data_IF_436655058374
#
_entry.id   IF_436655058374
#
_cell.length_a   1.000
_cell.length_b   1.000
_cell.length_c   1.000
_cell.angle_alpha   90.00
_cell.angle_beta   90.00
_cell.angle_gamma   90.00
#
_symmetry.space_group_name_H-M   'P 1'
#
loop_
_entity.id
_entity.type
_entity.pdbx_description
1 polymer ?
#
# COMPACT_ATOMS: atom_id res chain seq x y z
N UNK A 1 -55.38 -16.77 -49.96
CA UNK A 1 -56.12 -18.25 -49.76
C UNK A 1 -55.59 -19.24 -48.72
N UNK A 2 -56.25 -19.53 -48.34
CA UNK A 2 -56.19 -20.83 -46.88
C UNK A 2 -54.89 -20.59 -46.09
N UNK A 3 -55.27 -20.31 -44.70
CA UNK A 3 -55.81 -21.24 -43.78
C UNK A 3 -55.06 -22.92 -43.47
N UNK A 4 -54.76 -22.68 -42.13
CA UNK A 4 -55.22 -22.44 -40.88
C UNK A 4 -54.29 -23.33 -39.57
N UNK A 5 -54.30 -22.76 -38.21
CA UNK A 5 -55.00 -23.42 -37.36
C UNK A 5 -54.69 -24.68 -36.46
N UNK A 6 -53.74 -24.67 -35.72
CA UNK A 6 -53.76 -26.15 -34.95
C UNK A 6 -53.49 -25.64 -33.62
N UNK A 7 -54.10 -25.62 -32.59
CA UNK A 7 -53.84 -25.70 -31.25
C UNK A 7 -53.64 -26.78 -30.37
N UNK A 8 -53.07 -26.68 -29.62
CA UNK A 8 -52.53 -27.74 -28.43
C UNK A 8 -52.19 -27.48 -26.94
N UNK A 9 -52.82 -28.11 -26.56
CA UNK A 9 -52.96 -27.98 -25.26
C UNK A 9 -52.77 -29.18 -24.32
N UNK A 10 -52.11 -28.71 -23.46
CA UNK A 10 -51.25 -30.05 -22.32
C UNK A 10 -50.07 -30.06 -21.21
N UNK A 11 -51.62 -29.99 -20.25
CA UNK A 11 -51.98 -29.22 -18.90
C UNK A 11 -50.17 -30.50 -18.07
N UNK A 12 -49.66 -29.79 -17.14
CA UNK A 12 -49.47 -30.12 -15.74
C UNK A 12 -48.81 -31.09 -15.62
N UNK A 13 -47.77 -31.22 -14.70
CA UNK A 13 -47.47 -31.81 -13.14
C UNK A 13 -45.78 -31.27 -12.72
N UNK A 14 -46.66 -30.80 -11.51
CA UNK A 14 -45.85 -30.65 -10.66
C UNK A 14 -45.19 -31.75 -9.79
N UNK A 15 -44.19 -31.94 -9.44
CA UNK A 15 -43.21 -32.38 -8.52
C UNK A 15 -42.14 -31.63 -7.80
N UNK A 16 -41.88 -31.06 -6.95
CA UNK A 16 -41.48 -31.54 -5.41
C UNK A 16 -39.72 -32.40 -5.26
N UNK A 17 -38.83 -31.08 -5.21
CA UNK A 17 -37.70 -31.65 -3.94
C UNK A 17 -36.96 -30.55 -3.51
N UNK A 18 -37.67 -30.37 -2.30
CA UNK A 18 -36.70 -29.16 -1.62
C UNK A 18 -35.26 -29.81 -1.32
N UNK A 19 -34.43 -29.11 -1.36
CA UNK A 19 -33.08 -29.16 -0.69
C UNK A 19 -32.92 -28.07 0.15
N UNK A 20 -32.91 -28.80 1.54
CA UNK A 20 -32.65 -27.89 2.69
C UNK A 20 -31.14 -27.85 3.09
N UNK A 21 -30.41 -26.18 2.59
CA UNK A 21 -29.66 -25.92 3.06
C UNK A 21 -29.36 -25.70 4.48
N UNK A 22 -28.64 -27.07 5.52
CA UNK A 22 -28.46 -26.78 6.84
C UNK A 22 -28.19 -25.65 6.91
N UNK A 23 -27.99 -24.66 7.79
CA UNK A 23 -27.68 -23.74 8.44
C UNK A 23 -27.24 -24.08 9.52
N UNK A 24 -25.66 -24.25 9.57
CA UNK A 24 -25.11 -25.02 11.07
C UNK A 24 -24.84 -23.67 11.94
N UNK A 25 -25.49 -23.20 12.46
CA UNK A 25 -25.51 -22.44 14.05
C UNK A 25 -24.42 -23.08 15.17
N UNK A 26 -23.19 -22.85 14.81
CA UNK A 26 -22.19 -23.46 16.57
C UNK A 26 -22.70 -22.45 17.54
N UNK A 27 -23.20 -22.67 17.83
CA UNK A 27 -23.69 -22.05 19.64
C UNK A 27 -22.71 -22.46 20.82
N UNK A 28 -21.51 -21.88 20.58
CA UNK A 28 -20.45 -21.83 21.74
C UNK A 28 -21.12 -21.79 23.30
N UNK A 29 -21.48 -22.55 23.93
CA UNK A 29 -21.74 -23.14 25.18
C UNK A 29 -20.51 -22.87 26.30
N UNK A 30 -20.52 -21.35 26.91
CA UNK A 30 -19.70 -21.94 27.90
C UNK A 30 -20.09 -22.22 29.11
N UNK A 31 -18.99 -23.53 29.22
CA UNK A 31 -19.48 -24.00 30.72
C UNK A 31 -18.60 -23.87 31.61
N UNK A 32 -19.70 -22.87 32.86
CA UNK A 32 -18.97 -22.26 34.23
C UNK A 32 -18.99 -23.11 34.73
N UNK A 33 -17.45 -24.02 35.26
CA UNK A 33 -17.04 -24.45 36.15
C UNK A 33 -17.22 -23.69 37.58
N UNK A 34 -18.06 -24.62 38.67
CA UNK A 34 -18.09 -23.59 39.85
C UNK A 34 -17.18 -24.71 40.62
N UNK A 35 -15.94 -24.36 41.33
CA UNK A 35 -15.21 -24.61 41.97
C UNK A 35 -15.59 -23.96 43.27
N UNK A 36 -16.13 -24.70 44.26
CA UNK A 36 -16.29 -24.48 45.94
C UNK A 36 -15.30 -25.27 46.11
N UNK A 37 -14.08 -24.39 46.58
CA UNK A 37 -12.91 -24.84 47.34
C UNK A 37 -12.04 -24.20 48.85
N UNK A 38 -12.63 -24.28 49.64
CA UNK A 38 -12.35 -24.15 51.08
C UNK A 38 -10.94 -23.20 51.16
N UNK A 39 -11.16 -21.98 52.40
CA UNK A 39 -10.43 -20.94 52.78
C UNK A 39 -9.10 -21.61 54.26
N UNK A 40 -8.48 -22.21 53.98
CA UNK A 40 -7.91 -22.11 54.43
C UNK A 40 -6.26 -21.17 55.01
N UNK A 41 -6.31 -20.82 55.86
CA UNK A 41 -5.71 -19.74 57.04
C UNK A 41 -4.09 -20.18 56.63
N UNK A 42 -3.04 -20.10 55.49
CA UNK A 42 -2.25 -20.28 55.45
C UNK A 42 -1.49 -18.40 55.58
N UNK A 43 -0.72 -18.40 56.11
CA UNK A 43 0.26 -17.38 56.75
C UNK A 43 0.96 -16.58 55.86
N UNK A 44 1.10 -15.90 55.30
CA UNK A 44 1.87 -15.00 54.70
C UNK A 44 3.49 -14.65 54.97
N UNK A 45 4.08 -15.44 53.87
CA UNK A 45 5.52 -15.85 54.83
C UNK A 45 5.98 -13.82 53.78
N UNK A 46 7.05 -13.32 54.25
CA UNK A 46 6.91 -12.06 53.54
C UNK A 46 8.34 -12.52 53.03
N UNK A 47 8.55 -12.15 51.26
CA UNK A 47 9.60 -12.43 50.22
C UNK A 47 10.74 -11.84 50.62
N UNK A 48 11.83 -13.01 50.75
CA UNK A 48 13.02 -12.32 50.87
C UNK A 48 13.56 -11.08 49.72
N UNK A 49 14.36 -9.78 50.67
CA UNK A 49 14.50 -8.65 49.76
C UNK A 49 15.38 -9.01 48.52
N UNK A 50 15.30 -8.42 47.53
CA UNK A 50 16.44 -8.44 46.09
C UNK A 50 17.62 -8.21 46.53
N UNK A 51 18.83 -9.11 46.28
CA UNK A 51 19.81 -9.11 46.26
C UNK A 51 20.76 -7.89 45.27
N UNK A 52 21.78 -7.30 45.78
CA UNK A 52 22.16 -5.78 45.26
C UNK A 52 22.47 -6.21 43.75
N UNK A 53 22.02 -5.52 42.67
CA UNK A 53 22.76 -5.88 41.50
C UNK A 53 24.15 -5.30 41.42
N UNK A 54 25.07 -6.00 40.94
CA UNK A 54 25.85 -5.13 40.69
C UNK A 54 26.48 -4.70 39.09
N UNK A 55 26.06 -3.07 39.12
CA UNK A 55 26.11 -2.63 37.45
C UNK A 55 27.73 -3.22 36.91
N UNK A 56 27.46 -3.24 35.88
CA UNK A 56 29.01 -3.32 35.23
C UNK A 56 29.42 -2.11 34.83
N UNK A 57 30.83 -1.08 35.59
CA UNK A 57 31.40 -0.33 34.80
C UNK A 57 31.83 -0.47 34.06
N UNK A 58 31.45 -0.91 32.73
CA UNK A 58 31.84 -0.94 31.63
C UNK A 58 31.70 -0.28 30.32
N UNK A 59 32.42 0.85 30.31
CA UNK A 59 31.50 1.99 29.15
C UNK A 59 32.26 0.78 27.90
N UNK A 60 31.08 0.19 27.22
CA UNK A 60 31.21 -0.31 25.87
C UNK A 60 31.76 0.43 24.92
N UNK A 61 32.83 0.74 23.94
CA UNK A 61 32.95 1.50 23.17
C UNK A 61 32.15 1.54 22.06
N UNK A 62 31.36 2.43 22.00
CA UNK A 62 30.37 2.37 20.81
C UNK A 62 31.40 2.76 19.64
N UNK A 63 31.42 1.57 18.70
CA UNK A 63 31.77 1.79 17.01
C UNK A 63 31.33 3.23 16.42
N UNK A 64 32.22 3.74 16.00
CA UNK A 64 32.27 5.07 15.05
C UNK A 64 31.81 4.43 13.90
N UNK A 65 30.43 5.13 13.49
CA UNK A 65 29.89 4.93 12.21
C UNK A 65 30.70 5.34 11.35
N UNK A 66 31.70 5.43 10.52
CA UNK A 66 32.58 5.58 9.55
C UNK A 66 31.09 5.64 8.34
N UNK A 67 30.17 6.40 8.03
CA UNK A 67 29.59 6.82 6.99
C UNK A 67 30.16 6.75 5.50
N UNK A 68 30.02 5.78 5.08
CA UNK A 68 30.56 6.12 3.57
C UNK A 68 29.46 7.23 3.02
N UNK A 69 30.13 8.41 2.77
CA UNK A 69 29.04 9.46 1.84
C UNK A 69 29.36 9.18 0.41
N UNK A 70 28.15 8.01 -0.03
CA UNK A 70 27.87 7.59 -1.19
C UNK A 70 27.29 9.36 -1.70
N UNK A 71 27.83 9.72 -2.55
CA UNK A 71 27.37 11.06 -3.18
C UNK A 71 26.09 10.51 -4.16
N UNK A 72 25.16 11.06 -3.19
CA UNK A 72 23.97 11.34 -3.72
C UNK A 72 23.74 12.04 -4.81
N UNK A 73 23.24 11.22 -6.34
CA UNK A 73 23.31 11.60 -7.30
C UNK A 73 21.79 13.03 -7.16
N UNK A 74 21.84 14.02 -7.21
CA UNK A 74 20.97 15.11 -6.76
C UNK A 74 20.35 14.72 -8.41
N UNK A 75 18.94 13.73 -8.40
CA UNK A 75 17.97 14.16 -9.28
C UNK A 75 17.39 15.48 -8.68
N UNK A 76 16.49 15.89 -9.49
CA UNK A 76 15.21 17.01 -9.17
C UNK A 76 14.23 16.26 -7.64
N UNK A 77 14.82 16.76 -6.59
CA UNK A 77 14.02 15.83 -5.46
C UNK A 77 12.69 15.72 -6.16
N UNK A 78 11.77 14.64 -5.98
CA UNK A 78 10.41 14.10 -5.22
C UNK A 78 10.39 14.63 -3.77
N UNK A 79 9.57 15.66 -3.34
CA UNK A 79 9.74 15.52 -1.64
C UNK A 79 8.73 14.92 -1.29
N UNK A 80 9.52 13.65 -0.71
CA UNK A 80 8.49 12.66 -0.03
C UNK A 80 8.53 13.53 1.82
N UNK A 81 7.20 13.67 2.17
CA UNK A 81 7.10 14.20 3.15
C UNK A 81 7.45 13.11 4.45
N UNK A 82 6.93 12.08 4.71
CA UNK A 82 6.91 10.55 5.12
C UNK A 82 8.32 10.24 5.47
N UNK A 83 8.90 9.84 6.96
CA UNK A 83 10.23 9.07 6.59
C UNK A 83 10.17 7.65 5.91
N UNK A 84 9.14 7.03 5.77
CA UNK A 84 8.83 5.47 5.62
C UNK A 84 8.68 5.33 3.80
N UNK A 85 8.41 6.47 3.24
CA UNK A 85 7.90 6.61 2.22
C UNK A 85 9.29 6.86 1.24
N UNK A 86 10.70 7.64 2.04
CA UNK A 86 11.63 7.88 1.96
C UNK A 86 12.80 6.32 1.59
N UNK A 87 12.47 5.95 2.91
CA UNK A 87 12.84 4.89 2.76
C UNK A 87 12.72 3.78 2.32
N UNK A 88 11.38 2.96 1.88
CA UNK A 88 11.28 2.18 1.02
C UNK A 88 11.54 2.99 -0.79
N UNK A 89 11.24 4.40 -0.78
CA UNK A 89 11.81 4.47 -2.20
C UNK A 89 13.10 4.41 -2.72
N UNK A 90 14.00 4.79 -1.36
CA UNK A 90 15.54 4.37 -1.89
C UNK A 90 15.94 2.52 -2.18
N UNK A 91 15.31 1.90 -0.72
CA UNK A 91 15.20 0.69 -1.40
C UNK A 91 14.94 -0.17 -2.86
N UNK A 92 13.98 0.44 -3.08
CA UNK A 92 13.28 0.32 -4.10
C UNK A 92 14.14 0.59 -5.38
N UNK A 93 14.73 1.83 -5.30
CA UNK A 93 15.57 2.28 -6.36
C UNK A 93 16.98 1.34 -6.58
N UNK A 94 17.45 1.24 -5.58
CA UNK A 94 18.68 0.08 -5.42
C UNK A 94 18.60 -1.17 -5.74
N UNK A 95 17.51 -1.74 -5.30
CA UNK A 95 17.05 -3.11 -6.11
C UNK A 95 16.54 -3.14 -7.66
N UNK A 96 16.00 -2.16 -7.83
CA UNK A 96 15.61 -1.82 -9.89
C UNK A 96 17.01 -1.51 -10.21
N UNK A 97 18.26 -1.37 -10.19
CA UNK A 97 18.98 -0.32 -10.64
C UNK A 97 18.56 0.31 -11.69
N UNK A 98 18.85 -0.30 -13.10
CA UNK A 98 18.66 0.61 -14.48
C UNK A 98 17.68 0.20 -14.93
N UNK A 99 16.55 -1.12 -14.18
CA UNK A 99 14.92 -1.72 -14.57
C UNK A 99 14.22 -0.80 -14.33
N UNK A 100 13.02 -1.04 -15.09
CA UNK A 100 11.95 -0.32 -14.58
C UNK A 100 11.17 -0.44 -13.66
N UNK A 101 11.19 -1.39 -12.80
CA UNK A 101 11.24 -1.81 -11.54
C UNK A 101 12.33 -3.28 -11.02
N UNK A 102 12.08 -3.42 -9.76
CA UNK A 102 12.56 -4.97 -8.93
C UNK A 102 11.66 -5.94 -8.99
N UNK A 103 11.99 -6.78 -8.82
CA UNK A 103 11.06 -8.14 -8.96
C UNK A 103 10.41 -8.35 -7.29
N UNK A 104 9.14 -8.67 -7.30
CA UNK A 104 8.89 -8.82 -5.93
C UNK A 104 9.64 -10.00 -4.93
N UNK A 105 10.19 -10.98 -5.76
CA UNK A 105 10.74 -11.94 -5.11
C UNK A 105 12.40 -11.33 -4.52
N UNK A 106 12.56 -10.19 -4.84
CA UNK A 106 13.59 -9.53 -4.23
C UNK A 106 13.91 -8.26 -3.28
N UNK A 107 12.07 -8.00 -2.71
CA UNK A 107 11.74 -7.73 -2.29
C UNK A 107 12.14 -8.47 -0.28
N UNK A 108 13.32 -7.73 0.09
CA UNK A 108 13.41 -9.02 1.25
C UNK A 108 12.52 -8.08 2.58
N UNK A 109 11.42 -8.59 3.48
CA UNK A 109 11.12 -7.90 4.75
C UNK A 109 12.25 -7.64 5.84
N UNK A 110 13.27 -7.92 6.11
CA UNK A 110 13.93 -7.77 7.16
C UNK A 110 14.70 -6.69 6.58
N UNK A 111 14.81 -6.15 5.00
CA UNK A 111 15.37 -4.65 4.88
C UNK A 111 14.77 -3.78 5.19
N UNK A 112 13.35 -3.56 5.61
CA UNK A 112 12.29 -2.81 5.81
C UNK A 112 11.55 -3.02 6.75
N UNK A 113 12.10 -3.83 7.61
CA UNK A 113 11.67 -3.96 8.85
C UNK A 113 10.66 -2.80 9.63
N UNK A 114 11.78 -2.15 9.54
CA UNK A 114 11.27 -0.80 10.61
C UNK A 114 9.86 0.20 9.77
N UNK A 115 9.30 -0.26 8.64
CA UNK A 115 8.51 0.29 8.32
C UNK A 115 7.41 -0.50 7.43
N UNK A 116 7.94 -1.81 7.66
CA UNK A 116 6.73 -2.94 7.17
C UNK A 116 5.31 -2.52 8.16
N UNK A 117 5.08 -2.30 9.46
CA UNK A 117 3.92 -1.84 9.57
C UNK A 117 2.87 -1.07 8.84
N UNK A 118 3.74 -0.47 7.66
CA UNK A 118 3.19 1.13 7.20
C UNK A 118 3.12 0.85 5.86
N UNK A 119 3.44 -0.71 5.22
CA UNK A 119 3.99 -1.37 3.91
C UNK A 119 2.33 -2.06 3.22
N UNK A 120 2.17 -1.96 2.27
CA UNK A 120 1.47 -2.78 1.48
C UNK A 120 1.79 -3.17 0.11
N UNK A 121 0.68 -4.15 0.26
CA UNK A 121 1.04 -4.74 -1.55
C UNK A 121 -0.23 -5.35 -1.93
N UNK A 122 0.21 -4.95 -3.11
CA UNK A 122 -1.81 -5.05 -3.70
C UNK A 122 -1.01 -5.65 -5.21
N UNK A 123 -2.33 -6.57 -5.88
CA UNK A 123 -2.21 -7.32 -7.02
C UNK A 123 -2.23 -6.38 -8.03
N UNK A 124 -1.79 -6.27 -9.46
CA UNK A 124 -2.08 -5.29 -10.17
C UNK A 124 -3.13 -5.89 -11.34
N UNK A 125 -4.09 -6.43 -10.89
CA UNK A 125 -5.36 -6.98 -11.18
C UNK A 125 -6.60 -6.25 -11.41
N UNK A 126 -7.23 -5.63 -12.60
CA UNK A 126 -8.03 -4.90 -12.68
C UNK A 126 -9.36 -5.52 -12.57
N UNK A 127 -9.28 -6.97 -13.26
CA UNK A 127 -10.65 -7.63 -12.04
C UNK A 127 -11.16 -7.87 -11.25
N UNK A 128 -10.21 -8.17 -10.32
CA UNK A 128 -10.56 -8.15 -9.11
C UNK A 128 -10.48 -7.26 -8.43
N UNK A 129 -9.93 -6.00 -9.18
CA UNK A 129 -10.17 -4.43 -8.34
C UNK A 129 -8.99 -3.78 -7.51
N UNK A 130 -8.15 -5.12 -7.52
CA UNK A 130 -6.73 -4.51 -7.35
C UNK A 130 -6.66 -5.30 -5.74
N UNK A 131 -6.87 -6.14 -5.67
CA UNK A 131 -6.73 -6.98 -4.36
C UNK A 131 -5.29 -6.86 -3.26
N UNK A 132 -5.47 -6.22 -1.84
CA UNK A 132 -4.26 -6.75 -1.07
C UNK A 132 -4.00 -8.45 -1.19
N UNK A 133 -2.64 -8.19 -1.26
CA UNK A 133 -1.98 -9.05 -1.11
C UNK A 133 -1.09 -9.25 0.26
N UNK A 134 -0.97 -8.03 0.59
CA UNK A 134 -0.21 -7.54 2.16
C UNK A 134 -0.68 -6.51 2.48
N UNK A 135 -0.97 -6.12 3.89
CA UNK A 135 -1.45 -5.02 4.80
C UNK A 135 -1.08 -4.76 5.84
N UNK A 136 0.49 -4.12 6.10
CA UNK A 136 0.87 -4.03 7.75
C UNK A 136 0.09 -3.74 8.36
N UNK A 137 0.44 -3.80 9.97
CA UNK A 137 -0.43 -3.86 10.80
C UNK A 137 -1.17 -2.50 11.44
N UNK A 138 -0.28 -1.23 10.86
CA UNK A 138 -0.88 -0.04 10.92
C UNK A 138 -1.76 0.35 10.01
N UNK A 139 -1.76 -0.20 8.79
CA UNK A 139 -2.34 0.11 8.30
C UNK A 139 -3.58 -0.87 7.74
N UNK A 140 -3.90 -1.86 8.46
CA UNK A 140 -5.17 -2.85 9.20
C UNK A 140 -5.97 -1.72 10.22
N UNK A 141 -5.11 -1.28 11.03
CA UNK A 141 -5.51 -0.72 12.15
C UNK A 141 -6.40 0.89 11.82
N UNK A 142 -6.04 1.47 10.76
CA UNK A 142 -6.54 3.02 10.50
C UNK A 142 -7.71 2.20 9.90
N UNK A 143 -8.30 0.88 9.54
CA UNK A 143 -9.53 0.90 9.20
C UNK A 143 -10.27 -0.19 9.97
N UNK A 144 -9.20 -0.45 11.37
CA UNK A 144 -10.09 -1.75 12.29
C UNK A 144 -10.08 -3.14 11.77
N UNK A 145 -9.66 -3.37 10.73
CA UNK A 145 -9.44 -4.32 10.02
C UNK A 145 -8.99 -4.90 9.17
N UNK A 146 -9.04 -6.48 9.16
CA UNK A 146 -7.91 -7.09 7.92
C UNK A 146 -7.84 -7.05 6.57
N UNK A 147 -7.10 -6.30 5.65
CA UNK A 147 -6.94 -5.75 4.48
C UNK A 147 -7.16 -7.05 3.54
N UNK A 148 -6.42 -7.70 3.82
CA UNK A 148 -5.61 -9.08 2.87
C UNK A 148 -6.77 -9.24 2.24
N UNK A 149 -7.03 -9.53 1.02
CA UNK A 149 -7.68 -10.04 0.22
C UNK A 149 -8.95 -8.98 -0.25
N UNK A 150 -9.01 -7.79 0.54
CA UNK A 150 -10.20 -6.66 0.49
C UNK A 150 -9.47 -6.07 -1.15
N UNK A 151 -10.47 -5.67 -2.04
CA UNK A 151 -10.32 -4.42 -3.38
C UNK A 151 -9.35 -3.20 -2.26
N UNK A 152 -8.94 -3.21 -2.83
CA UNK A 152 -7.82 -1.45 -2.64
C UNK A 152 -8.35 -0.21 -3.14
N UNK A 153 -9.73 -0.60 -3.85
CA UNK A 153 -10.17 0.37 -4.55
C UNK A 153 -11.68 1.00 -3.43
N UNK A 154 -11.91 -0.12 -2.57
CA UNK A 154 -12.89 0.16 -1.36
C UNK A 154 -12.49 0.59 -0.57
N UNK A 155 -11.22 1.61 -0.72
CA UNK A 155 -10.74 2.65 0.60
C UNK A 155 -10.98 3.86 0.26
N UNK A 156 -11.30 3.99 -0.96
CA UNK A 156 -11.67 5.36 -1.40
C UNK A 156 -13.10 5.80 -1.54
N UNK A 157 -13.37 7.60 -1.44
CA UNK A 157 -14.25 7.24 -1.92
C UNK A 157 -14.63 7.56 -3.53
N UNK A 158 -16.24 8.35 -3.90
CA UNK A 158 -16.45 7.35 -5.29
C UNK A 158 -15.19 8.32 -6.39
N UNK A 159 -14.78 9.49 -6.00
CA UNK A 159 -14.21 10.44 -6.76
C UNK A 159 -12.98 10.11 -6.52
N UNK A 160 -12.47 9.58 -5.86
CA UNK A 160 -10.97 9.17 -6.04
C UNK A 160 -10.45 7.88 -6.37
N UNK A 161 -11.90 7.15 -5.59
CA UNK A 161 -11.87 5.66 -6.55
C UNK A 161 -11.39 5.23 -8.27
N UNK A 162 -12.10 6.44 -8.62
CA UNK A 162 -11.71 6.25 -10.64
C UNK A 162 -10.09 6.55 -10.58
N UNK A 163 -10.13 7.95 -10.16
CA UNK A 163 -8.60 8.41 -10.01
C UNK A 163 -8.04 7.38 -9.79
N UNK A 164 -8.10 6.85 -8.65
CA UNK A 164 -7.17 5.36 -8.24
C UNK A 164 -6.52 4.31 -8.88
N UNK A 165 -8.12 4.17 -9.54
CA UNK A 165 -8.22 3.19 -10.44
C UNK A 165 -7.26 3.03 -11.91
N UNK A 166 -7.16 4.29 -12.54
CA UNK A 166 -6.24 4.73 -13.66
C UNK A 166 -4.77 5.26 -12.81
N UNK A 167 -4.48 5.69 -12.09
CA UNK A 167 -3.03 5.47 -11.26
C UNK A 167 -2.67 4.10 -11.08
N UNK A 168 -3.59 2.60 -10.43
CA UNK A 168 -3.27 1.90 -11.04
C UNK A 168 -2.86 1.20 -12.09
N UNK A 169 -3.54 1.42 -13.30
CA UNK A 169 -3.42 1.23 -14.05
C UNK A 169 -2.34 1.81 -15.11
N UNK A 170 -1.38 2.92 -14.70
CA UNK A 170 -0.49 3.85 -15.22
C UNK A 170 1.09 2.77 -14.26
N UNK A 171 0.42 2.44 -13.49
CA UNK A 171 1.57 1.31 -12.56
C UNK A 171 1.88 0.38 -13.11
N UNK A 172 0.91 -0.50 -13.67
CA UNK A 172 0.82 -1.64 -14.08
C UNK A 172 1.91 -1.44 -15.47
N UNK A 173 0.88 -0.56 -16.47
CA UNK A 173 1.29 -0.36 -18.00
C UNK A 173 2.49 0.46 -18.00
N UNK A 174 3.06 1.29 -17.42
CA UNK A 174 3.91 2.54 -17.73
C UNK A 174 5.14 2.12 -16.68
N UNK A 175 5.26 1.58 -15.57
CA UNK A 175 5.87 1.28 -14.58
C UNK A 175 6.31 2.49 -13.90
N UNK A 176 5.16 3.57 -14.07
CA UNK A 176 5.39 4.93 -13.12
C UNK A 176 4.65 5.04 -11.89
N UNK A 177 5.80 5.08 -10.58
CA UNK A 177 4.95 5.18 -9.28
C UNK A 177 4.26 6.24 -9.28
N UNK A 178 3.66 6.46 -8.02
CA UNK A 178 3.25 7.98 -7.51
C UNK A 178 3.07 8.32 -6.19
N UNK A 179 3.27 9.63 -5.83
CA UNK A 179 3.33 9.99 -4.43
C UNK A 179 2.61 10.91 -4.21
N UNK A 180 0.82 10.35 -3.38
CA UNK A 180 0.30 11.35 -3.32
C UNK A 180 0.02 12.15 -1.42
N UNK A 181 -0.43 12.94 -1.53
CA UNK A 181 -1.29 13.21 -0.33
C UNK A 181 -2.59 12.71 -0.12
N UNK A 182 -3.41 12.27 0.57
CA UNK A 182 -4.50 11.82 1.26
C UNK A 182 -5.01 12.43 2.40
N UNK A 183 -6.70 12.73 2.29
CA UNK A 183 -6.90 12.55 3.82
C UNK A 183 -8.00 11.88 3.83
N UNK A 184 -8.48 11.67 5.50
CA UNK A 184 -9.42 10.76 5.85
C UNK A 184 -10.05 11.86 6.98
N UNK A 185 -11.67 11.02 7.39
CA UNK A 185 -11.77 11.30 8.55
C UNK A 185 -12.00 10.29 9.45
N UNK A 186 -12.17 9.90 10.88
CA UNK A 186 -12.27 9.06 11.18
C UNK A 186 -14.01 9.59 12.15
N UNK A 187 -14.81 8.27 12.42
CA UNK A 187 -16.57 8.44 12.49
C UNK A 187 -16.44 9.67 13.70
N UNK A 188 -15.26 10.50 14.60
CA UNK A 188 -15.72 11.64 15.02
C UNK A 188 -15.79 12.92 14.37
N UNK A 189 -15.19 12.76 12.94
CA UNK A 189 -15.15 13.64 12.40
C UNK A 189 -13.82 14.64 11.69
N UNK A 190 -12.80 13.85 12.84
CA UNK A 190 -12.07 14.02 13.11
C UNK A 190 -10.75 13.84 11.74
N UNK A 191 -10.10 14.91 10.80
CA UNK A 191 -9.12 14.76 9.71
C UNK A 191 -7.94 14.40 9.76
N UNK A 192 -7.26 13.77 9.51
CA UNK A 192 -6.30 13.45 9.05
C UNK A 192 -5.49 13.31 8.12
N UNK A 193 -4.21 13.51 7.59
CA UNK A 193 -3.57 13.68 6.30
C UNK A 193 -2.45 12.82 6.57
N UNK A 194 -2.70 11.85 5.38
CA UNK A 194 -1.59 10.70 5.08
C UNK A 194 -0.37 11.08 3.79
N UNK A 195 0.56 10.52 3.37
CA UNK A 195 1.25 10.32 2.49
C UNK A 195 0.66 9.26 1.51
N UNK A 196 0.66 8.63 0.78
CA UNK A 196 0.86 7.84 -0.48
C UNK A 196 1.47 7.54 -0.99
N UNK A 197 2.84 6.33 -1.01
CA UNK A 197 3.46 5.62 -1.87
C UNK A 197 2.88 4.76 -2.82
N UNK A 198 3.27 4.92 -3.92
CA UNK A 198 2.79 3.16 -4.63
C UNK A 198 3.93 3.26 -6.05
N UNK A 199 4.79 1.81 -5.91
CA UNK A 199 5.83 1.74 -6.23
C UNK A 199 5.04 0.35 -7.36
N UNK A 200 5.71 0.05 -8.59
CA UNK A 200 5.79 -1.33 -9.35
C UNK A 200 7.04 -1.98 -8.80
N UNK A 201 6.01 -3.28 -9.02
CA UNK A 201 7.43 -4.85 -8.88
C UNK A 201 6.51 -5.31 -10.35
N UNK A 202 7.82 -5.76 -11.01
CA UNK A 202 7.63 -6.78 -11.59
C UNK A 202 7.49 -8.19 -11.61
N UNK A 203 6.97 -8.86 -12.53
CA UNK A 203 6.67 -10.22 -12.35
C UNK A 203 6.86 -11.03 -14.22
N UNK A 204 7.48 -12.09 -13.86
CA UNK A 204 7.41 -12.99 -14.98
C UNK A 204 6.67 -13.22 -16.07
N UNK A 205 5.01 -12.90 -15.50
CA UNK A 205 4.09 -12.90 -15.68
C UNK A 205 2.76 -11.87 -15.75
N UNK A 206 2.49 -11.00 -16.42
CA UNK A 206 1.44 -9.94 -16.20
C UNK A 206 0.25 -10.15 -15.51
N UNK A 207 0.37 -10.83 -15.05
CA UNK A 207 -1.21 -11.80 -13.93
C UNK A 207 -0.43 -11.40 -12.47
N UNK A 208 0.53 -11.74 -12.57
CA UNK A 208 1.40 -11.81 -11.23
C UNK A 208 2.16 -10.22 -10.88
N UNK A 209 1.98 -9.61 -11.52
CA UNK A 209 2.15 -7.74 -11.58
C UNK A 209 1.67 -7.16 -10.02
N UNK A 210 2.41 -6.75 -9.53
CA UNK A 210 2.30 -5.92 -8.27
C UNK A 210 2.72 -4.68 -7.64
N UNK A 211 1.99 -3.81 -6.86
CA UNK A 211 2.25 -2.65 -6.11
C UNK A 211 2.51 -2.95 -5.40
N UNK A 212 4.22 -2.37 -4.47
CA UNK A 212 4.42 -2.04 -3.17
C UNK A 212 4.00 -0.83 -2.98
N UNK A 213 3.31 -0.25 -1.42
CA UNK A 213 3.23 1.21 -1.38
C UNK A 213 3.41 1.20 0.08
N UNK A 214 3.24 2.52 0.82
CA UNK A 214 3.57 2.99 2.08
C UNK A 214 1.85 3.84 1.99
N UNK A 215 1.62 4.01 3.16
CA UNK A 215 0.20 4.57 3.97
C UNK A 215 0.36 5.01 5.25
N UNK A 216 1.31 6.65 5.39
CA UNK A 216 1.53 6.47 6.87
C UNK A 216 0.49 8.05 7.07
N UNK A 217 0.51 8.21 8.29
CA UNK A 217 0.04 9.61 8.77
C UNK A 217 1.15 10.72 8.29
N UNK A 218 0.90 11.88 8.24
CA UNK A 218 2.10 12.94 8.35
C UNK A 218 1.66 13.57 9.53
N UNK A 219 0.88 13.37 10.45
CA UNK A 219 1.07 13.57 12.18
C UNK A 219 0.53 12.30 12.22
N UNK A 220 0.64 12.09 14.16
CA UNK A 220 0.73 10.95 14.80
C UNK A 220 -0.43 10.97 15.84
N UNK A 221 -1.44 11.32 15.96
CA UNK A 221 -2.03 12.13 17.10
C UNK A 221 -2.71 11.24 17.86
N UNK A 222 -3.04 11.02 19.00
CA UNK A 222 -3.05 9.65 20.22
C UNK A 222 -4.62 8.93 19.30
N UNK A 223 -4.95 9.64 19.03
CA UNK A 223 -6.33 9.18 18.22
C UNK A 223 -6.34 8.12 17.41
N UNK A 224 -5.54 8.73 16.19
CA UNK A 224 -5.34 7.16 15.09
C UNK A 224 -4.80 5.89 15.61
N UNK A 225 -6.06 5.19 15.07
CA UNK A 225 -6.22 3.84 15.10
C UNK A 225 -7.02 3.59 16.44
N UNK A 226 -7.80 4.29 16.99
CA UNK A 226 -8.43 4.24 17.91
C UNK A 226 -10.01 4.02 17.58
N UNK A 227 -9.93 4.59 16.46
CA UNK A 227 -11.47 4.94 15.95
C UNK A 227 -11.00 4.59 14.45
N UNK A 228 -11.97 3.79 13.10
CA UNK A 228 -11.62 3.31 12.09
C UNK A 228 -11.99 4.56 10.96
N UNK A 229 -11.33 5.07 10.19
CA UNK A 229 -11.38 6.04 9.03
C UNK A 229 -12.50 5.35 8.34
N UNK A 230 -12.84 6.61 7.60
CA UNK A 230 -13.66 6.40 7.07
C UNK A 230 -13.70 6.44 5.53
N UNK A 231 -14.05 6.67 3.99
CA UNK A 231 -13.37 6.57 3.20
C UNK A 231 -12.18 7.67 2.76
N UNK A 232 -11.28 7.39 1.56
CA UNK A 232 -9.77 8.22 1.53
C UNK A 232 -10.54 9.26 0.30
N UNK A 233 -9.43 10.21 0.44
CA UNK A 233 -9.94 11.27 -0.48
C UNK A 233 -8.23 11.50 -0.61
N UNK A 234 -8.10 11.51 -2.40
CA UNK A 234 -6.86 11.47 -2.89
C UNK A 234 -6.73 13.15 -3.33
N UNK A 235 -5.95 13.76 -2.46
CA UNK A 235 -5.17 15.04 -2.92
C UNK A 235 -4.42 14.94 -4.37
N UNK A 236 -3.21 16.12 -3.68
CA UNK A 236 -1.91 16.36 -4.79
C UNK A 236 -1.49 15.33 -4.74
N UNK A 237 -1.21 14.86 -6.07
CA UNK A 237 -0.31 13.75 -6.91
C UNK A 237 0.94 14.02 -7.70
N UNK A 238 1.87 13.51 -7.90
CA UNK A 238 2.96 13.52 -8.45
C UNK A 238 3.34 12.18 -8.82
N UNK A 239 3.64 11.91 -10.07
CA UNK A 239 4.63 10.46 -10.63
C UNK A 239 6.08 10.72 -10.81
N UNK A 240 6.02 9.25 -10.11
CA UNK A 240 8.17 9.43 -9.78
C UNK A 240 8.57 8.23 -10.76
N UNK A 241 9.48 8.02 -11.10
CA UNK A 241 10.14 6.57 -11.69
C UNK A 241 11.32 6.68 -12.86
N UNK A 242 11.75 5.69 -13.34
CA UNK A 242 12.77 5.99 -14.48
C UNK A 242 12.20 7.11 -15.57
N UNK A 243 11.56 6.44 -16.09
CA UNK A 243 10.39 7.26 -17.23
C UNK A 243 9.90 8.53 -17.61
N UNK A 244 10.01 8.97 -16.19
CA UNK A 244 9.97 10.70 -15.91
C UNK A 244 10.88 11.24 -15.59
N UNK A 245 12.10 10.76 -14.84
CA UNK A 245 13.48 10.95 -14.76
C UNK A 245 13.91 11.21 -16.58
N UNK A 246 14.06 10.38 -17.41
CA UNK A 246 13.91 10.38 -18.77
C UNK A 246 13.47 11.85 -19.36
N UNK A 247 12.48 12.12 -18.92
CA UNK A 247 11.72 13.34 -19.39
C UNK A 247 11.89 14.70 -19.17
N UNK A 248 12.45 14.46 -17.44
CA UNK A 248 12.76 15.83 -17.23
C UNK A 248 14.18 15.84 -17.23
N UNK A 249 15.32 15.12 -17.55
CA UNK A 249 16.24 15.79 -18.13
C UNK A 249 16.00 16.24 -19.49
N UNK A 250 16.96 17.56 -19.16
CA UNK A 250 16.87 18.37 -20.46
C UNK A 250 17.49 17.77 -21.83
N UNK A 251 16.74 17.70 -22.85
CA UNK A 251 17.31 17.11 -24.40
C UNK A 251 18.83 18.13 -24.34
N UNK A 252 19.88 17.60 -24.10
CA UNK A 252 20.95 18.17 -23.70
C UNK A 252 20.99 18.16 -25.68
N UNK A 253 20.77 19.43 -26.05
CA UNK A 253 20.51 19.63 -27.41
C UNK A 253 21.95 19.27 -27.84
N UNK A 254 21.90 17.95 -28.94
CA UNK A 254 22.77 17.41 -29.69
C UNK A 254 23.01 18.74 -30.18
N UNK A 255 24.31 19.26 -30.71
CA UNK A 255 24.92 20.28 -31.26
C UNK A 255 23.82 19.59 -32.64
N UNK A 256 22.90 20.74 -32.84
CA UNK A 256 22.46 20.58 -34.59
C UNK A 256 23.41 20.86 -35.16
N UNK A 257 24.05 19.37 -36.06
CA UNK A 257 24.65 19.15 -37.09
C UNK A 257 24.68 19.90 -38.10
N UNK A 258 26.08 20.98 -38.21
CA UNK A 258 26.20 22.07 -39.56
C UNK A 258 25.36 21.83 -40.63
N UNK A 259 23.40 21.99 -40.68
CA UNK A 259 23.18 22.07 -41.63
C UNK A 259 23.59 23.44 -42.73
N UNK A 260 24.45 23.11 -43.50
CA UNK A 260 24.72 23.96 -44.94
C UNK A 260 23.27 24.56 -45.66
N UNK A 261 23.44 25.56 -45.47
CA UNK A 261 22.06 26.14 -46.28
C UNK A 261 21.16 27.11 -46.02
N UNK A 262 21.42 27.64 -44.86
CA UNK A 262 20.60 28.95 -44.54
C UNK A 262 21.84 30.08 -44.77
N UNK A 263 21.30 30.62 -45.96
CA UNK A 263 21.93 31.70 -46.46
C UNK A 263 20.90 32.91 -45.87
N UNK A 264 21.22 33.75 -45.01
CA UNK A 264 20.59 35.01 -44.71
C UNK A 264 20.86 36.02 -45.52
N UNK A 265 19.83 36.68 -46.22
CA UNK A 265 20.31 37.82 -47.24
C UNK A 265 19.63 39.01 -46.34
N UNK A 266 20.89 39.75 -45.79
CA UNK A 266 20.02 41.03 -45.56
C UNK A 266 20.01 42.04 -46.47
N UNK A 267 18.81 42.75 -46.37
CA UNK A 267 17.74 43.24 -46.87
C UNK A 267 18.37 44.66 -46.33
N UNK A 268 19.22 44.96 -47.46
CA UNK A 268 18.80 46.78 -47.61
C UNK A 268 17.93 47.59 -47.52
N UNK A 269 17.42 48.39 -47.19
CA UNK A 269 16.62 49.64 -47.82
C UNK A 269 17.78 50.77 -48.24
N UNK A 270 17.22 50.51 -49.16
CA UNK A 270 17.22 51.97 -50.10
C UNK A 270 16.32 52.92 -49.72
#
# INVERSE_FOLDING_TARGET
>A
MHRAQGAGDGSAQNLGGGDQTANVNISLRLTRARHRGSLQHGRFGMPPAPLPVKQPTGRIPVPKRDSPAGKAAAGAGVVMKHAASRELYTYWQELRGRRPAPERAEIEPAAIRGILSETFIVALDRTEGYPFRLAGTRVCALFDRELKGESFLTLWDDTSRRTMADLLGILADEWVGTVAGVTAHNTEGEAFDFELLLLPLSATRPALQRGIGILAPLRTPPTIGTTPLGPLTLGSRRHIGPAIEKRLLPRILTPLGNRRGLVVHDGGRS
#
